data_IF_014671528019
#
_entry.id   IF_014671528019
#
_cell.length_a   1.000
_cell.length_b   1.000
_cell.length_c   1.000
_cell.angle_alpha   90.00
_cell.angle_beta   90.00
_cell.angle_gamma   90.00
#
_symmetry.space_group_name_H-M   'P 1'
#
loop_
_entity.id
_entity.type
_entity.pdbx_description
1 polymer ?
#
# COMPACT_ATOMS: atom_id res chain seq x y z
N UNK A 1 -1.42 -7.60 17.98
CA UNK A 1 -2.54 -6.97 18.46
C UNK A 1 -3.46 -6.74 17.23
N UNK A 2 -3.04 -5.74 16.33
CA UNK A 2 -3.52 -5.35 15.14
C UNK A 2 -4.09 -6.46 14.17
N UNK A 3 -3.26 -7.71 13.92
CA UNK A 3 -3.56 -8.98 13.33
C UNK A 3 -5.04 -9.90 13.69
N UNK A 4 -5.42 -9.67 15.42
CA UNK A 4 -5.93 -10.53 15.93
C UNK A 4 -7.02 -9.41 15.90
N UNK A 5 -7.20 -8.25 15.71
CA UNK A 5 -8.72 -7.64 15.70
C UNK A 5 -9.12 -7.70 14.32
N UNK A 6 -8.15 -7.25 13.04
CA UNK A 6 -8.53 -7.65 11.87
C UNK A 6 -8.89 -8.86 11.47
N UNK A 7 -8.72 -9.83 12.19
CA UNK A 7 -8.96 -11.37 12.12
C UNK A 7 -10.41 -11.52 12.61
N UNK A 8 -10.51 -11.13 13.39
CA UNK A 8 -11.77 -11.06 14.19
C UNK A 8 -13.14 -9.93 13.74
N UNK A 9 -12.36 -9.07 13.16
CA UNK A 9 -13.42 -8.16 12.38
C UNK A 9 -13.74 -8.96 11.12
N UNK A 10 -13.17 -9.87 10.34
CA UNK A 10 -13.30 -10.20 9.02
C UNK A 10 -13.61 -11.32 9.70
N UNK A 11 -13.94 -12.54 10.50
CA UNK A 11 -14.40 -13.60 10.93
C UNK A 11 -16.09 -12.79 11.13
N UNK A 12 -16.59 -11.49 11.99
CA UNK A 12 -17.75 -10.96 12.07
C UNK A 12 -18.19 -10.12 10.89
N UNK A 13 -17.96 -10.21 9.73
CA UNK A 13 -18.18 -10.05 8.61
C UNK A 13 -18.84 -10.97 7.72
N UNK A 14 -18.65 -12.50 8.18
CA UNK A 14 -19.27 -13.41 7.39
C UNK A 14 -19.55 -13.41 6.03
N UNK A 15 -17.83 -13.37 5.47
CA UNK A 15 -18.13 -12.85 4.34
C UNK A 15 -16.54 -13.75 3.46
N UNK A 16 -16.07 -14.13 3.95
CA UNK A 16 -14.57 -14.85 3.55
C UNK A 16 -14.67 -16.13 4.04
N UNK A 17 -14.19 -17.20 2.97
CA UNK A 17 -14.27 -18.21 3.10
C UNK A 17 -12.93 -19.07 3.72
N UNK A 18 -11.94 -18.30 3.33
CA UNK A 18 -10.83 -18.25 4.01
C UNK A 18 -9.97 -16.95 4.42
N UNK A 19 -9.49 -17.08 5.87
CA UNK A 19 -8.42 -15.97 6.23
C UNK A 19 -7.06 -16.22 6.14
N UNK A 20 -6.09 -15.40 5.76
CA UNK A 20 -4.82 -15.67 5.75
C UNK A 20 -4.41 -14.71 6.99
N UNK A 21 -3.26 -14.60 8.15
CA UNK A 21 -2.70 -14.02 8.71
C UNK A 21 -1.39 -13.78 8.57
N UNK A 22 -1.07 -13.13 8.10
CA UNK A 22 0.31 -12.83 7.39
C UNK A 22 1.09 -11.87 7.98
N UNK A 23 2.32 -12.77 8.84
CA UNK A 23 3.63 -11.84 9.16
C UNK A 23 4.46 -11.80 8.84
N UNK A 24 5.88 -11.66 9.09
CA UNK A 24 7.24 -11.82 8.64
C UNK A 24 7.75 -13.02 8.56
N UNK A 25 6.85 -14.12 9.39
CA UNK A 25 7.19 -15.51 9.07
C UNK A 25 6.76 -16.12 7.88
N UNK A 26 5.53 -15.70 7.13
CA UNK A 26 4.99 -15.97 6.23
C UNK A 26 6.16 -15.28 4.78
N UNK A 27 6.52 -14.80 4.99
CA UNK A 27 7.58 -14.06 4.33
C UNK A 27 8.53 -15.13 3.33
N UNK A 28 9.08 -15.80 2.33
CA UNK A 28 9.58 -16.72 1.64
C UNK A 28 10.73 -16.59 2.21
N UNK A 29 11.60 -17.54 3.08
CA UNK A 29 13.20 -17.12 3.13
C UNK A 29 14.09 -17.57 2.16
N UNK A 30 13.95 -17.19 0.72
CA UNK A 30 14.98 -16.72 0.18
C UNK A 30 14.56 -15.41 0.06
N UNK A 31 13.43 -15.07 -0.39
CA UNK A 31 13.03 -13.16 -0.16
C UNK A 31 13.44 -12.56 1.13
N UNK A 32 13.83 -13.87 2.28
CA UNK A 32 14.32 -12.96 3.47
C UNK A 32 16.06 -13.00 3.41
N UNK A 33 16.48 -14.06 3.17
CA UNK A 33 18.11 -14.46 3.19
C UNK A 33 18.63 -13.16 2.08
N UNK A 34 18.16 -12.91 0.75
CA UNK A 34 18.30 -12.28 -0.05
C UNK A 34 18.19 -10.48 0.53
N UNK A 35 17.46 -10.11 0.76
CA UNK A 35 16.81 -8.77 1.69
C UNK A 35 17.39 -8.57 3.33
N UNK A 36 18.55 -9.94 3.88
CA UNK A 36 18.20 -9.36 5.57
C UNK A 36 18.65 -8.15 5.65
N UNK A 37 19.73 -7.38 4.68
CA UNK A 37 19.85 -5.66 5.56
C UNK A 37 18.59 -4.67 5.25
N UNK A 38 17.65 -5.39 4.48
CA UNK A 38 16.63 -4.28 4.40
C UNK A 38 15.50 -4.82 5.09
N UNK A 39 15.08 -5.94 5.52
CA UNK A 39 14.22 -6.65 6.41
C UNK A 39 14.41 -6.52 7.69
N UNK A 40 14.52 -4.78 8.16
CA UNK A 40 15.16 -4.46 9.61
C UNK A 40 14.09 -4.64 10.25
N UNK A 41 14.13 -5.13 12.05
CA UNK A 41 12.65 -4.64 13.08
C UNK A 41 12.71 -2.86 12.43
N UNK A 42 11.90 -2.01 12.99
CA UNK A 42 11.94 -1.06 12.85
C UNK A 42 12.06 -0.32 11.64
N UNK A 43 12.50 -0.46 10.82
CA UNK A 43 12.90 -0.28 9.37
C UNK A 43 11.47 0.13 9.03
N UNK A 44 11.94 1.48 7.98
CA UNK A 44 10.34 1.68 6.95
C UNK A 44 9.78 0.67 6.71
N UNK A 45 8.11 0.06 7.26
CA UNK A 45 7.27 -0.93 6.02
C UNK A 45 7.94 -2.22 6.16
N UNK A 46 9.07 -2.29 7.22
CA UNK A 46 10.04 -3.48 7.12
C UNK A 46 10.14 -3.83 5.91
N UNK A 47 11.52 -3.06 5.24
CA UNK A 47 12.12 -3.52 4.10
C UNK A 47 10.72 -2.51 3.18
N UNK A 48 10.49 -1.03 3.03
CA UNK A 48 9.62 -0.58 2.33
C UNK A 48 8.40 -1.46 1.63
N UNK A 49 7.93 -2.26 1.89
CA UNK A 49 6.54 -2.90 2.07
C UNK A 49 6.88 -3.77 0.82
N UNK A 50 8.39 -4.23 0.49
CA UNK A 50 8.93 -4.92 -0.46
C UNK A 50 8.07 -6.19 -0.71
N UNK A 51 7.77 -6.92 0.45
CA UNK A 51 7.36 -8.31 1.01
C UNK A 51 6.16 -8.75 0.51
N UNK A 52 5.58 -7.45 -0.16
CA UNK A 52 3.94 -7.55 -0.57
C UNK A 52 3.73 -8.51 -2.17
N UNK A 53 4.55 -8.20 -3.04
CA UNK A 53 3.95 -9.75 -3.87
C UNK A 53 4.20 -10.55 -3.66
N UNK A 54 5.73 -10.53 -3.23
CA UNK A 54 6.10 -12.30 -2.33
C UNK A 54 4.86 -13.14 -1.53
N UNK A 55 4.16 -12.33 -1.02
CA UNK A 55 3.08 -12.91 0.25
C UNK A 55 1.71 -13.06 -0.93
N UNK A 56 1.42 -12.23 -1.44
CA UNK A 56 0.36 -11.95 -2.28
C UNK A 56 0.76 -13.30 -3.56
N UNK A 57 1.41 -13.64 -4.22
CA UNK A 57 2.10 -14.56 -5.42
C UNK A 57 1.94 -16.24 -4.38
N UNK A 58 1.88 -15.98 -2.78
CA UNK A 58 2.20 -16.85 -2.04
C UNK A 58 0.93 -17.85 -1.72
N UNK A 59 -0.06 -16.56 -1.55
CA UNK A 59 -1.68 -16.81 -1.21
C UNK A 59 -2.35 -17.45 -2.80
N UNK A 60 -2.17 -16.48 -3.62
CA UNK A 60 -2.48 -16.75 -5.45
C UNK A 60 -2.57 -18.18 -5.58
N UNK A 61 -1.26 -19.15 -5.01
CA UNK A 61 -0.78 -20.91 -5.24
C UNK A 61 -1.67 -21.35 -4.60
N UNK A 62 -2.34 -20.64 -3.27
CA UNK A 62 -3.24 -21.53 -2.43
C UNK A 62 -5.07 -21.20 -2.82
N UNK A 63 -5.09 -20.97 -3.71
CA UNK A 63 -6.73 -20.48 -3.87
C UNK A 63 -6.61 -21.23 -5.30
N UNK A 64 -7.95 -21.38 -5.86
CA UNK A 64 -8.14 -21.72 -6.73
C UNK A 64 -8.31 -20.71 -8.27
N UNK A 65 -8.11 -21.12 -9.63
CA UNK A 65 -8.46 -19.98 -10.75
C UNK A 65 -9.75 -19.23 -10.71
N UNK A 66 -9.96 -18.30 -10.76
CA UNK A 66 -11.46 -17.45 -10.39
C UNK A 66 -11.35 -16.77 -9.06
N UNK A 67 -11.00 -17.80 -8.00
CA UNK A 67 -11.18 -16.98 -6.96
C UNK A 67 -10.89 -15.73 -6.61
N UNK A 68 -11.35 -14.94 -5.69
CA UNK A 68 -11.26 -13.81 -5.25
C UNK A 68 -10.48 -13.43 -4.25
N UNK A 69 -9.06 -12.69 -3.96
CA UNK A 69 -8.21 -12.24 -2.99
C UNK A 69 -8.44 -11.19 -2.50
N UNK A 70 -8.38 -10.56 -1.33
CA UNK A 70 -8.39 -9.14 -0.76
C UNK A 70 -7.07 -9.01 -0.12
N UNK A 71 -6.40 -8.49 0.09
CA UNK A 71 -5.28 -8.08 0.84
C UNK A 71 -5.56 -6.58 1.32
N UNK A 72 -5.28 -6.58 2.94
CA UNK A 72 -5.65 -5.66 3.58
C UNK A 72 -4.55 -5.29 4.59
N UNK A 73 -4.04 -3.97 4.65
CA UNK A 73 -3.01 -3.54 5.76
C UNK A 73 -3.48 -3.90 6.89
N UNK A 74 -3.11 -4.40 8.31
CA UNK A 74 -2.86 -4.72 9.73
C UNK A 74 -3.28 -3.33 10.30
N UNK A 75 -2.81 -1.94 9.68
CA UNK A 75 -3.89 -0.98 10.42
C UNK A 75 -4.97 -0.57 10.00
N UNK A 76 -5.59 -0.93 8.78
CA UNK A 76 -6.97 -0.66 8.18
C UNK A 76 -8.02 -1.81 9.59
N UNK A 77 -9.42 -0.94 9.57
CA UNK A 77 -10.24 -1.39 10.15
C UNK A 77 -11.23 -2.03 9.11
N UNK A 78 -11.92 -3.29 9.67
CA UNK A 78 -13.06 -3.74 8.74
C UNK A 78 -14.07 -3.70 9.25
N UNK A 79 -15.14 -3.13 8.60
CA UNK A 79 -16.72 -2.81 9.03
C UNK A 79 -17.74 -3.32 8.68
N UNK A 80 -18.53 -4.46 9.61
CA UNK A 80 -19.39 -4.79 9.54
C UNK A 80 -20.31 -4.32 8.63
N UNK A 81 -21.13 -2.66 8.92
CA UNK A 81 -21.86 -2.42 8.04
C UNK A 81 -21.96 -2.35 7.20
N UNK A 82 -20.25 -2.13 6.21
CA UNK A 82 -19.76 -2.04 5.07
C UNK A 82 -20.78 -3.13 4.06
N UNK A 83 -20.83 -4.30 4.63
CA UNK A 83 -20.83 -5.81 3.98
C UNK A 83 -21.33 -5.23 2.31
N UNK A 84 -22.72 -5.22 2.12
CA UNK A 84 -23.19 -4.21 1.14
C UNK A 84 -22.35 -3.66 -0.13
N UNK A 85 -21.76 -2.73 0.51
CA UNK A 85 -20.40 -2.30 -0.46
C UNK A 85 -19.28 -3.53 -0.76
N UNK A 86 -19.18 -4.16 0.48
CA UNK A 86 -17.83 -5.33 -0.01
C UNK A 86 -18.54 -6.40 -1.04
N UNK A 87 -19.65 -6.48 -1.21
CA UNK A 87 -19.86 -7.59 -2.04
C UNK A 87 -20.21 -7.23 -3.46
N UNK A 88 -20.36 -5.58 -4.07
CA UNK A 88 -20.28 -4.72 -4.72
C UNK A 88 -18.86 -4.66 -5.19
N UNK A 89 -17.70 -4.64 -4.85
CA UNK A 89 -16.52 -4.72 -5.08
C UNK A 89 -16.20 -6.00 -5.18
N UNK A 90 -16.70 -7.07 -5.23
CA UNK A 90 -16.59 -8.29 -5.76
C UNK A 90 -17.25 -8.58 -7.17
N UNK A 91 -17.94 -8.12 -6.74
CA UNK A 91 -18.97 -8.27 -8.27
C UNK A 91 -18.67 -7.55 -9.22
N UNK A 92 -17.57 -6.17 -9.03
CA UNK A 92 -16.95 -5.11 -9.91
C UNK A 92 -15.64 -6.22 -10.35
N UNK A 93 -14.95 -7.14 -9.49
CA UNK A 93 -13.77 -7.14 -9.92
C UNK A 93 -14.19 -8.77 -10.26
N UNK A 94 -15.14 -9.83 -10.25
CA UNK A 94 -15.63 -11.01 -10.41
C UNK A 94 -15.58 -10.22 -12.17
N UNK A 95 -16.39 -9.93 -12.68
CA UNK A 95 -16.47 -9.01 -13.53
C UNK A 95 -15.25 -8.47 -14.71
N UNK A 96 -14.76 -7.97 -13.81
CA UNK A 96 -12.95 -7.43 -15.01
C UNK A 96 -12.35 -8.49 -15.14
N UNK A 97 -11.97 -7.96 -16.67
CA UNK A 97 -11.01 -9.25 -17.21
C UNK A 97 -9.68 -8.91 -16.96
N UNK A 98 -9.27 -7.89 -16.13
CA UNK A 98 -7.96 -7.48 -15.62
C UNK A 98 -7.54 -8.52 -14.52
N UNK A 99 -8.38 -8.86 -13.30
CA UNK A 99 -8.55 -9.50 -12.27
C UNK A 99 -7.71 -8.70 -11.25
N UNK A 100 -8.04 -7.60 -11.55
CA UNK A 100 -7.62 -6.68 -10.44
C UNK A 100 -8.83 -5.02 -10.86
N UNK A 101 -9.37 -4.93 -9.29
CA UNK A 101 -9.53 -3.49 -8.55
C UNK A 101 -8.90 -2.99 -7.77
N UNK A 102 -8.38 -1.81 -8.25
CA UNK A 102 -7.50 -1.02 -7.16
C UNK A 102 -8.35 0.07 -6.61
N UNK A 103 -7.69 1.06 -5.81
CA UNK A 103 -8.16 2.50 -5.47
C UNK A 103 -7.84 3.53 -5.77
N UNK A 104 -7.86 4.48 -6.37
CA UNK A 104 -7.31 5.26 -6.58
C UNK A 104 -7.85 6.66 -6.17
N UNK A 105 -6.64 7.88 -5.74
CA UNK A 105 -7.23 9.19 -5.07
C UNK A 105 -7.74 9.88 -6.30
N UNK A 106 -8.95 9.76 -7.12
CA UNK A 106 -9.87 10.28 -7.43
C UNK A 106 -11.32 10.59 -7.22
N UNK A 107 -11.76 11.62 -7.18
CA UNK A 107 -12.86 12.18 -7.01
C UNK A 107 -14.44 10.79 -6.68
N UNK A 108 -15.04 11.03 -5.78
CA UNK A 108 -15.72 9.72 -5.54
C UNK A 108 -16.86 10.40 -7.16
N UNK A 109 -17.56 8.95 -7.98
CA UNK A 109 -18.28 9.26 -8.81
C UNK A 109 -19.57 9.06 -8.36
N UNK A 110 -20.37 10.12 -8.48
CA UNK A 110 -22.06 9.89 -8.05
C UNK A 110 -22.77 8.74 -8.86
N UNK A 111 -22.07 8.20 -9.52
CA UNK A 111 -23.35 7.39 -10.34
C UNK A 111 -22.83 5.91 -9.63
N UNK A 112 -21.43 5.77 -9.57
CA UNK A 112 -20.83 4.38 -8.94
C UNK A 112 -20.48 4.19 -7.52
N UNK A 113 -20.87 5.12 -6.52
CA UNK A 113 -20.32 5.21 -5.36
C UNK A 113 -21.52 6.25 -4.22
N UNK A 114 -21.75 5.06 -3.04
CA UNK A 114 -22.73 6.03 -1.84
C UNK A 114 -21.41 6.61 -1.26
N UNK A 115 -20.64 7.34 -1.52
CA UNK A 115 -19.92 8.60 -0.72
C UNK A 115 -20.28 9.64 -1.65
N UNK A 116 -21.30 10.72 -1.36
CA UNK A 116 -21.54 11.89 -2.29
C UNK A 116 -20.42 12.82 -1.36
N UNK A 117 -20.10 13.36 -3.13
CA UNK A 117 -18.51 14.52 -3.05
C UNK A 117 -19.44 15.87 -2.76
N UNK A 118 -19.24 16.21 -1.22
CA UNK A 118 -19.62 17.59 -0.86
C UNK A 118 -18.63 18.89 -1.17
N UNK A 119 -17.97 18.89 -2.22
CA UNK A 119 -17.18 20.11 -2.09
C UNK A 119 -16.11 20.15 -1.18
N UNK A 120 -15.65 19.45 -0.27
CA UNK A 120 -14.64 19.10 0.08
C UNK A 120 -12.89 19.29 -0.48
N UNK A 121 -12.30 19.52 0.30
CA UNK A 121 -10.59 19.98 -0.47
C UNK A 121 -10.05 18.32 -0.09
N UNK A 122 -9.84 17.82 -1.59
CA UNK A 122 -9.28 16.70 -1.62
C UNK A 122 -8.08 16.74 -1.49
N UNK A 123 -7.06 15.75 -1.22
CA UNK A 123 -5.65 15.39 -1.35
C UNK A 123 -5.41 16.20 -2.89
N UNK A 124 -4.18 16.42 -3.18
CA UNK A 124 -3.40 16.18 -4.47
C UNK A 124 -1.97 15.16 -4.07
N UNK A 125 -2.42 14.02 -5.01
CA UNK A 125 -1.60 12.93 -4.69
C UNK A 125 -1.74 12.62 -6.27
N UNK A 126 -1.09 13.45 -7.03
CA UNK A 126 -0.42 13.43 -8.61
C UNK A 126 0.95 12.57 -8.28
N UNK A 127 0.89 11.82 -9.33
CA UNK A 127 2.33 10.75 -9.45
C UNK A 127 3.75 11.73 -9.09
N UNK A 128 3.77 12.67 -10.12
CA UNK A 128 4.84 13.40 -10.40
C UNK A 128 5.35 14.09 -8.88
N UNK A 129 4.40 14.30 -7.68
CA UNK A 129 4.60 14.36 -6.08
C UNK A 129 5.23 13.26 -5.46
N UNK A 130 4.76 12.13 -5.66
CA UNK A 130 4.74 10.93 -5.19
C UNK A 130 5.82 9.67 -5.53
N UNK A 131 6.61 9.89 -7.02
CA UNK A 131 6.94 9.06 -7.33
C UNK A 131 8.66 9.51 -7.99
N UNK A 132 9.48 9.03 -7.53
CA UNK A 132 10.94 9.25 -7.55
C UNK A 132 11.43 9.28 -9.10
N UNK A 133 12.39 9.89 -9.76
CA UNK A 133 12.87 9.77 -10.95
C UNK A 133 13.44 8.49 -11.84
N UNK A 134 14.10 8.30 -11.30
CA UNK A 134 14.54 6.41 -11.48
C UNK A 134 13.28 5.70 -11.65
N UNK A 135 12.09 6.09 -10.88
CA UNK A 135 11.15 4.94 -11.02
C UNK A 135 10.41 5.74 -12.25
N UNK A 136 10.20 6.68 -12.82
CA UNK A 136 9.63 6.93 -13.86
C UNK A 136 10.01 6.75 -15.15
N UNK A 137 11.73 6.55 -15.27
CA UNK A 137 12.83 6.00 -16.19
C UNK A 137 12.58 4.83 -16.66
N UNK A 138 12.49 4.21 -15.01
CA UNK A 138 12.61 2.88 -15.57
C UNK A 138 11.05 2.14 -16.04
N UNK A 139 9.80 3.19 -15.98
CA UNK A 139 8.98 2.46 -16.93
C UNK A 139 8.70 3.28 -17.85
N UNK A 140 9.94 4.09 -18.10
CA UNK A 140 9.56 5.06 -19.82
C UNK A 140 8.65 5.79 -19.48
N UNK A 141 7.71 6.80 -18.20
CA UNK A 141 6.78 7.44 -18.18
C UNK A 141 7.10 8.93 -17.85
N UNK A 142 8.40 9.26 -17.57
CA UNK A 142 8.84 10.76 -17.28
C UNK A 142 7.86 12.03 -18.16
N UNK A 143 8.21 12.15 -19.13
CA UNK A 143 7.12 12.62 -19.78
C UNK A 143 5.80 12.13 -20.22
N UNK A 144 5.57 11.36 -19.88
CA UNK A 144 3.99 10.81 -20.03
C UNK A 144 2.97 12.00 -19.16
N UNK A 145 2.06 12.96 -19.45
CA UNK A 145 1.58 13.79 -18.94
C UNK A 145 0.28 13.22 -18.72
N UNK A 146 -0.46 11.91 -18.85
CA UNK A 146 -1.29 11.19 -18.17
C UNK A 146 -1.04 10.45 -17.18
N UNK A 147 -0.19 10.11 -17.12
CA UNK A 147 0.77 9.44 -15.94
C UNK A 147 1.01 9.83 -14.77
N UNK A 148 2.49 11.00 -15.29
CA UNK A 148 2.61 12.01 -14.11
C UNK A 148 1.67 13.02 -13.92
N UNK A 149 0.23 13.33 -14.13
CA UNK A 149 -0.59 13.87 -13.80
C UNK A 149 -1.74 13.05 -12.93
N UNK A 150 -1.55 11.94 -13.53
CA UNK A 150 -2.82 11.18 -12.84
C UNK A 150 -2.63 10.74 -10.91
N UNK A 151 -3.59 10.28 -10.00
CA UNK A 151 -3.31 10.52 -9.20
C UNK A 151 -3.00 9.15 -8.47
N UNK A 152 -2.40 9.04 -7.36
CA UNK A 152 -1.58 7.81 -6.95
C UNK A 152 -3.18 6.69 -6.60
N UNK A 153 -2.58 5.23 -6.76
CA UNK A 153 -3.26 4.36 -6.94
C UNK A 153 -3.00 3.57 -5.07
N UNK A 154 -3.57 3.49 -4.13
CA UNK A 154 -3.17 2.87 -2.54
C UNK A 154 -2.92 1.55 -2.77
N UNK A 155 -1.73 1.26 -2.03
CA UNK A 155 -1.13 -0.43 -1.45
C UNK A 155 -1.43 -0.70 -0.51
N UNK A 156 -2.61 -0.25 0.11
CA UNK A 156 -2.54 -1.02 1.39
C UNK A 156 -4.11 -1.96 1.59
N UNK A 157 -4.75 -1.34 0.27
CA UNK A 157 -5.88 -2.47 0.22
C UNK A 157 -6.17 -3.01 -1.11
N UNK A 158 -6.14 -4.10 -1.57
CA UNK A 158 -5.73 -5.04 -3.31
C UNK A 158 -6.86 -5.90 -3.43
N UNK A 159 -7.87 -5.97 -4.12
CA UNK A 159 -8.48 -6.85 -4.75
C UNK A 159 -7.78 -7.64 -6.33
N UNK A 160 -7.98 -8.99 -6.13
CA UNK A 160 -7.43 -9.66 -6.95
C UNK A 160 -7.91 -10.75 -7.23
N UNK A 161 -8.90 -11.18 -8.31
CA UNK A 161 -9.31 -12.18 -9.25
C UNK A 161 -8.04 -12.99 -9.53
N UNK A 162 -7.67 -14.20 -9.18
CA UNK A 162 -6.84 -14.92 -9.96
C UNK A 162 -6.94 -15.54 -11.30
N UNK A 163 -6.56 -15.20 -11.72
CA UNK A 163 -6.08 -15.44 -13.42
C UNK A 163 -4.88 -14.85 -13.86
N UNK A 164 -4.75 -15.48 -15.32
CA UNK A 164 -3.36 -14.95 -16.04
C UNK A 164 -2.92 -13.56 -16.20
N UNK A 165 -3.90 -12.52 -16.37
CA UNK A 165 -3.27 -11.40 -16.37
C UNK A 165 -2.96 -10.69 -14.67
N UNK A 166 -3.54 -11.13 -13.48
CA UNK A 166 -3.46 -10.61 -12.70
C UNK A 166 -2.17 -11.29 -12.15
N UNK A 167 -1.80 -12.86 -12.04
CA UNK A 167 -0.60 -13.45 -11.65
C UNK A 167 0.59 -12.54 -12.53
N UNK A 168 0.26 -12.21 -13.58
CA UNK A 168 1.34 -11.84 -14.21
C UNK A 168 2.05 -10.53 -13.93
N UNK A 169 1.06 -9.90 -13.52
CA UNK A 169 0.91 -8.48 -12.81
C UNK A 169 1.82 -8.23 -11.72
N UNK A 170 1.34 -8.85 -10.53
CA UNK A 170 2.15 -9.91 -9.19
C UNK A 170 3.42 -10.09 -9.70
N UNK A 171 3.79 -10.79 -10.31
CA UNK A 171 5.24 -11.38 -10.67
C UNK A 171 6.13 -10.37 -11.16
N UNK A 172 5.33 -9.20 -12.38
CA UNK A 172 5.83 -8.24 -12.61
C UNK A 172 6.50 -7.35 -11.19
N UNK A 173 5.40 -7.05 -10.72
CA UNK A 173 5.67 -6.19 -9.35
C UNK A 173 7.10 -7.13 -8.56
N UNK A 174 6.91 -8.22 -8.43
CA UNK A 174 7.99 -9.24 -7.28
C UNK A 174 9.50 -8.53 -8.24
N UNK A 175 9.22 -9.02 -9.61
CA UNK A 175 10.42 -8.88 -10.38
C UNK A 175 11.29 -7.28 -10.24
N UNK A 176 10.35 -6.44 -9.64
CA UNK A 176 11.19 -5.09 -10.10
C UNK A 176 11.55 -4.96 -8.36
N UNK A 177 10.99 -5.28 -7.68
CA UNK A 177 11.44 -5.61 -6.23
C UNK A 177 12.92 -5.90 -6.31
N UNK A 178 12.52 -7.24 -7.04
CA UNK A 178 13.76 -8.44 -6.28
C UNK A 178 15.01 -7.99 -7.51
N UNK A 179 15.05 -6.82 -8.43
CA UNK A 179 16.31 -6.82 -9.54
C UNK A 179 16.07 -5.31 -9.32
N UNK A 180 15.76 -4.27 -9.08
CA UNK A 180 15.79 -3.48 -8.72
C UNK A 180 15.25 -2.18 -7.66
N UNK A 181 15.74 -2.93 -6.33
CA UNK A 181 14.71 -2.52 -5.17
C UNK A 181 15.56 -0.91 -4.65
N UNK A 182 16.46 -0.26 -5.18
CA UNK A 182 16.49 0.55 -5.21
C UNK A 182 15.27 1.87 -5.35
N UNK A 183 14.82 1.39 -6.50
CA UNK A 183 13.45 2.26 -7.16
C UNK A 183 12.64 2.47 -5.47
N UNK A 184 12.55 1.67 -4.60
CA UNK A 184 11.67 1.84 -3.23
C UNK A 184 12.22 2.33 -2.55
N UNK A 185 13.45 2.45 -2.40
CA UNK A 185 14.38 3.12 -1.42
C UNK A 185 13.94 4.86 -1.16
N UNK A 186 14.09 5.48 0.07
CA UNK A 186 14.09 6.55 0.19
C UNK A 186 15.63 7.35 -0.17
N UNK A 187 16.55 6.72 -0.59
CA UNK A 187 17.75 6.87 -1.00
C UNK A 187 17.77 8.03 -2.22
N UNK A 188 18.38 9.23 -2.53
CA UNK A 188 18.34 10.13 -3.67
C UNK A 188 18.37 9.51 -5.19
N UNK A 189 17.50 9.60 -5.73
CA UNK A 189 16.96 9.23 -7.24
C UNK A 189 18.41 10.05 -8.22
N UNK A 190 18.93 9.08 -8.97
CA UNK A 190 20.04 9.13 -9.87
C UNK A 190 19.70 10.23 -10.56
N UNK A 191 18.63 9.72 -11.61
CA UNK A 191 17.65 10.88 -12.53
C UNK A 191 17.37 11.50 -11.74
N UNK A 192 17.15 13.33 -12.21
CA UNK A 192 16.28 14.48 -11.30
C UNK A 192 15.22 13.84 -11.24
N UNK A 193 14.57 14.53 -10.00
CA UNK A 193 13.11 14.16 -10.04
C UNK A 193 11.99 15.36 -10.61
N UNK A 194 11.22 15.44 -10.90
CA UNK A 194 10.19 16.62 -11.78
C UNK A 194 9.76 17.23 -10.66
N UNK A 195 9.90 18.63 -10.66
CA UNK A 195 9.55 19.81 -10.24
C UNK A 195 8.42 19.37 -9.59
N UNK A 196 8.39 19.75 -7.86
CA UNK A 196 7.26 19.18 -7.00
C UNK A 196 7.15 18.14 -6.28
N UNK A 197 8.38 17.29 -6.57
CA UNK A 197 8.39 16.00 -5.66
C UNK A 197 8.54 16.38 -4.52
N UNK A 198 7.94 15.21 -3.89
CA UNK A 198 7.94 15.45 -1.88
C UNK A 198 8.89 14.31 -1.35
N UNK A 199 8.15 13.10 -1.77
CA UNK A 199 8.78 12.11 -1.54
C UNK A 199 7.95 10.71 -2.35
N UNK A 200 8.97 9.70 -2.42
CA UNK A 200 8.94 8.23 -3.18
C UNK A 200 7.70 7.59 -2.03
N UNK A 201 6.46 6.57 -2.64
CA UNK A 201 6.13 6.11 -1.93
C UNK A 201 5.86 4.81 -2.14
N UNK A 202 7.40 4.28 -2.54
CA UNK A 202 8.06 2.44 -2.25
C UNK A 202 7.04 1.77 -3.37
N UNK A 203 7.18 1.03 -2.33
CA UNK A 203 6.29 -0.80 -3.09
C UNK A 203 4.23 0.34 -3.88
N UNK A 204 3.80 1.15 -3.13
CA UNK A 204 2.66 1.63 -3.68
C UNK A 204 3.26 2.62 -4.96
N UNK A 205 4.11 3.26 -5.44
CA UNK A 205 5.06 3.86 -6.45
C UNK A 205 4.96 2.91 -7.40
N UNK A 206 5.66 1.80 -6.89
CA UNK A 206 5.85 0.75 -8.59
C UNK A 206 3.79 -0.04 -8.51
N UNK A 207 3.36 0.27 -7.33
CA UNK A 207 2.02 -0.47 -7.40
C UNK A 207 1.16 0.52 -9.03
N UNK A 208 1.24 2.02 -8.26
CA UNK A 208 1.19 2.62 -9.07
C UNK A 208 0.94 2.41 -10.79
N UNK A 209 2.28 2.81 -10.93
CA UNK A 209 2.80 2.53 -12.18
C UNK A 209 2.31 0.95 -13.05
N UNK A 210 2.24 0.29 -12.38
CA UNK A 210 1.69 -1.12 -12.53
C UNK A 210 0.44 -0.94 -13.04
N UNK A 211 -0.62 -0.83 -12.45
CA UNK A 211 -2.19 -0.32 -12.34
C UNK A 211 -2.16 0.19 -13.82
N UNK A 212 -1.52 1.86 -13.73
CA UNK A 212 -1.61 2.60 -14.85
C UNK A 212 -1.11 1.97 -16.03
N UNK A 213 -0.12 1.37 -16.12
CA UNK A 213 0.32 0.35 -17.68
C UNK A 213 -0.59 -0.89 -17.77
N UNK A 214 -1.25 -1.58 -17.19
CA UNK A 214 -2.03 -2.34 -17.20
C UNK A 214 -3.64 -2.31 -17.20
N UNK A 215 -4.01 -0.44 -17.11
CA UNK A 215 -5.25 0.13 -17.10
C UNK A 215 -6.11 -0.48 -16.69
N UNK A 216 -5.71 -0.39 -15.39
CA UNK A 216 -6.54 -1.44 -14.24
C UNK A 216 -7.33 -0.73 -13.57
N UNK A 217 -8.37 -1.14 -13.53
CA UNK A 217 -10.02 -0.77 -13.04
C UNK A 217 -9.66 -0.28 -11.20
N UNK A 218 -10.21 0.80 -11.56
CA UNK A 218 -10.04 1.61 -10.45
C UNK A 218 -11.65 2.29 -9.57
N UNK A 219 -11.88 2.13 -8.53
CA UNK A 219 -12.16 3.06 -7.60
C UNK A 219 -11.88 4.38 -6.82
N UNK A 220 -12.46 5.02 -6.35
CA UNK A 220 -12.29 5.72 -5.74
C UNK A 220 -11.70 5.79 -4.44
N UNK A 221 -10.47 5.74 -3.85
CA UNK A 221 -9.80 5.47 -2.53
C UNK A 221 -10.51 6.34 -1.58
N UNK A 222 -11.25 7.49 -1.45
CA UNK A 222 -11.75 8.10 -0.62
C UNK A 222 -12.97 7.58 0.00
N UNK A 223 -13.36 5.82 -0.54
CA UNK A 223 -13.94 5.25 -0.17
C UNK A 223 -13.47 3.84 1.34
N UNK A 224 -12.35 4.25 1.17
CA UNK A 224 -11.71 4.06 2.66
C UNK A 224 -11.34 5.00 3.72
N UNK A 225 -10.98 6.24 3.03
CA UNK A 225 -10.42 7.20 3.93
C UNK A 225 -10.71 8.63 3.14
N UNK A 226 -11.59 9.31 3.97
CA UNK A 226 -11.97 10.57 3.63
C UNK A 226 -11.87 11.85 4.22
N UNK A 227 -11.21 12.65 4.01
CA UNK A 227 -11.08 13.87 4.71
C UNK A 227 -12.11 14.72 5.50
N UNK A 228 -11.78 14.50 6.27
CA UNK A 228 -12.83 15.74 7.18
C UNK A 228 -13.17 16.79 6.65
N UNK A 229 -14.39 17.50 6.28
CA UNK A 229 -14.69 18.89 5.59
C UNK A 229 -14.11 20.27 7.00
N UNK A 230 -13.47 20.95 6.58
CA UNK A 230 -13.02 22.02 7.22
C UNK A 230 -12.01 21.46 8.24
N UNK A 231 -11.74 20.54 8.59
CA UNK A 231 -10.10 20.08 9.68
C UNK A 231 -9.25 21.08 9.00
N UNK A 232 -8.27 21.71 9.66
CA UNK A 232 -7.34 22.01 9.91
C UNK A 232 -5.92 20.69 9.72
N UNK A 233 -6.31 20.10 10.56
CA UNK A 233 -6.08 18.85 10.90
C UNK A 233 -5.66 17.60 9.86
N UNK A 234 -5.00 16.42 9.33
CA UNK A 234 -5.26 15.58 8.02
C UNK A 234 -6.52 14.70 8.55
N UNK A 235 -7.16 14.80 9.01
CA UNK A 235 -8.21 13.59 9.85
C UNK A 235 -9.51 13.00 8.84
N UNK A 236 -9.37 12.28 9.14
CA UNK A 236 -10.82 11.24 8.40
C UNK A 236 -11.98 11.89 9.00
N UNK A 237 -13.13 11.59 7.76
CA UNK A 237 -14.28 11.38 8.16
C UNK A 237 -14.96 9.96 8.36
N UNK A 238 -15.06 9.27 9.33
CA UNK A 238 -15.28 8.04 9.64
C UNK A 238 -16.99 8.02 9.55
N UNK A 239 -17.85 9.12 9.47
CA UNK A 239 -19.37 8.93 9.77
C UNK A 239 -19.63 9.06 8.33
N UNK A 240 -18.89 9.91 7.12
CA UNK A 240 -19.23 9.48 6.09
C UNK A 240 -18.79 8.06 5.05
N UNK A 241 -18.07 7.58 6.01
CA UNK A 241 -17.61 6.23 5.57
C UNK A 241 -17.99 5.31 6.49
N UNK A 242 -19.70 5.26 7.28
CA UNK A 242 -20.01 4.40 8.28
C UNK A 242 -21.16 3.14 7.48
N UNK A 243 -20.70 3.22 6.01
CA UNK A 243 -21.63 1.88 5.16
C UNK A 243 -20.36 1.70 4.28
N UNK A 244 -19.21 2.13 4.56
CA UNK A 244 -18.03 1.48 3.90
C UNK A 244 -16.68 0.13 4.65
N UNK A 245 -16.80 -0.67 4.08
CA UNK A 245 -16.38 -2.21 4.17
C UNK A 245 -14.62 -1.39 4.85
N UNK A 246 -13.86 -0.61 4.54
CA UNK A 246 -12.60 -0.94 4.97
C UNK A 246 -12.82 0.40 5.88
N UNK A 247 -11.77 0.58 6.27
CA UNK A 247 -11.17 2.04 7.33
C UNK A 247 -9.95 2.23 7.43
N UNK A 248 -9.18 3.14 6.35
CA UNK A 248 -7.58 3.20 6.61
C UNK A 248 -7.26 4.19 7.88
N UNK A 249 -7.64 3.62 9.31
CA UNK A 249 -7.20 4.10 10.56
C UNK A 249 -5.87 4.19 10.82
N UNK A 250 -5.04 3.47 10.22
CA UNK A 250 -3.78 3.21 10.58
C UNK A 250 -3.52 2.79 11.97
N UNK A 251 -4.00 2.47 12.87
CA UNK A 251 -4.33 1.61 13.89
C UNK A 251 -3.12 0.71 13.87
N UNK A 252 -2.02 1.24 14.33
CA UNK A 252 -0.94 0.10 14.90
C UNK A 252 -0.85 -0.07 15.99
N UNK A 253 -1.99 -1.14 16.98
CA UNK A 253 -1.87 -1.11 18.24
C UNK A 253 -0.98 -2.09 18.55
N UNK A 254 0.23 -1.43 18.79
CA UNK A 254 1.69 -2.66 18.99
C UNK A 254 1.41 -2.74 20.62
N UNK A 255 1.74 -3.98 21.55
CA UNK A 255 1.86 -4.47 22.89
C UNK A 255 3.18 -4.08 23.09
N UNK A 256 3.00 -3.65 24.60
CA UNK A 256 4.15 -2.66 25.18
C UNK A 256 5.62 -3.30 24.74
N UNK A 257 5.89 -4.67 24.45
CA UNK A 257 7.09 -5.25 24.42
C UNK A 257 7.54 -4.79 22.81
N UNK A 258 6.54 -4.74 21.85
CA UNK A 258 6.69 -4.25 20.47
C UNK A 258 7.06 -2.69 20.65
N UNK A 259 6.46 -1.87 21.41
CA UNK A 259 6.70 -0.61 21.49
C UNK A 259 8.42 -0.68 21.89
N UNK A 260 8.76 -1.57 22.80
CA UNK A 260 9.79 -1.19 23.56
C UNK A 260 10.67 -1.60 22.29
N UNK A 261 11.04 -2.75 21.60
CA UNK A 261 11.33 -3.21 20.71
C UNK A 261 12.13 -2.24 19.38
N UNK A 262 10.60 -1.72 18.82
CA UNK A 262 10.95 -0.74 17.98
C UNK A 262 10.89 0.52 18.39
N UNK A 263 11.30 0.89 19.42
CA UNK A 263 11.77 2.53 19.77
C UNK A 263 13.46 1.93 20.23
N UNK A 264 13.91 0.94 20.62
CA UNK A 264 15.35 0.52 20.41
C UNK A 264 15.95 0.43 19.19
N UNK A 265 15.13 -0.13 18.47
CA UNK A 265 15.91 -0.63 17.05
C UNK A 265 15.65 0.79 16.46
N UNK A 266 15.01 1.71 16.63
CA UNK A 266 14.89 3.42 15.68
C UNK A 266 15.92 4.13 16.77
N UNK A 267 16.48 3.90 18.02
CA UNK A 267 17.47 4.39 18.71
C UNK A 267 18.90 3.85 18.18
N UNK A 268 18.38 2.65 17.98
CA UNK A 268 19.99 1.74 17.13
C UNK A 268 19.84 2.22 16.22
N UNK A 269 19.02 2.52 15.03
CA UNK A 269 19.08 2.89 13.77
C UNK A 269 20.04 4.37 13.52
N UNK A 270 19.28 5.21 14.93
CA UNK A 270 19.73 6.53 14.65
C UNK A 270 21.49 7.00 14.87
N UNK A 271 21.98 6.02 15.48
CA UNK A 271 23.19 5.78 16.12
C UNK A 271 24.21 5.46 15.03
N UNK A 272 23.34 4.47 14.34
CA UNK A 272 24.07 3.86 12.92
C UNK A 272 24.58 4.78 11.61
N UNK A 273 23.13 5.82 11.91
CA UNK A 273 23.01 6.94 10.74
C UNK A 273 24.24 7.70 11.01
N UNK A 274 24.62 8.09 12.60
CA UNK A 274 25.24 8.76 13.03
C UNK A 274 26.99 8.19 12.34
N UNK A 275 27.24 7.53 12.95
CA UNK A 275 28.60 6.92 12.26
C UNK A 275 28.61 6.58 10.80
N UNK A 276 27.99 6.74 10.16
CA UNK A 276 27.33 6.38 8.54
C UNK A 276 27.95 7.74 8.16
N UNK A 277 27.60 8.94 8.50
CA UNK A 277 27.57 10.26 8.60
C UNK A 277 29.03 10.73 8.67
N UNK A 278 29.77 9.90 9.42
CA UNK A 278 31.18 10.08 10.00
C UNK A 278 32.39 9.22 9.20
N UNK A 279 31.32 8.29 8.16
CA UNK A 279 32.19 7.31 7.08
C UNK A 279 32.23 6.16 8.05
N UNK A 280 31.88 6.04 8.95
CA UNK A 280 32.78 4.22 10.03
C UNK A 280 31.99 3.32 8.99
N UNK A 281 30.71 3.62 8.87
CA UNK A 281 29.25 2.29 8.44
C UNK A 281 28.83 2.84 6.72
N UNK A 282 28.50 1.57 6.22
CA UNK A 282 27.48 2.39 5.14
C UNK A 282 26.29 2.62 5.76
N UNK A 283 25.72 3.58 4.79
CA UNK A 283 24.05 4.58 5.29
C UNK A 283 23.58 3.51 5.64
N UNK A 284 22.78 3.76 6.78
CA UNK A 284 21.50 2.45 7.00
C UNK A 284 20.04 3.35 6.52
N UNK A 285 19.39 1.96 6.51
CA UNK A 285 17.87 2.54 5.84
C UNK A 285 17.21 3.74 7.05
N UNK A 286 16.65 4.86 7.10
CA UNK A 286 15.91 5.45 7.16
C UNK A 286 14.81 5.17 8.14
N UNK A 287 14.57 5.14 9.55
CA UNK A 287 13.77 4.44 10.40
C UNK A 287 12.16 5.13 9.55
N UNK A 288 11.50 4.44 10.45
CA UNK A 288 10.01 5.11 10.14
C UNK A 288 9.83 6.56 11.27
N UNK A 289 9.39 7.73 10.54
CA UNK A 289 9.25 8.69 10.88
C UNK A 289 8.02 8.64 10.54
N UNK A 290 6.89 9.25 11.42
CA UNK A 290 5.34 9.19 11.72
C UNK A 290 5.59 10.12 10.49
N UNK A 291 4.74 10.46 9.29
CA UNK A 291 4.50 11.17 8.23
C UNK A 291 3.57 11.42 8.16
N UNK A 292 2.68 11.68 9.14
CA UNK A 292 1.53 12.37 10.08
C UNK A 292 1.67 13.33 11.11
N UNK A 293 2.44 14.39 10.94
CA UNK A 293 1.83 15.88 11.38
C UNK A 293 0.64 16.82 11.22
#
# INVERSE_FOLDING_TARGET
RSLKRLNQQAINLNFFDRLFLVNEKFIPNRFRKKFKDRLILGSKGYGFWSWKPEIILKILKKINYNDCLIYVDAGCHLNKSGKKRLIEYFDILKKNSKGILAFQAQKPNKNNSKLKYDGRKLRNLKNYKWIKGDLLDYFNVRNKISVIKAQEIAGGVLLIKKNKKSINMIKEWRKIVNERFDLITDDSSISPNLKGFVENRHDQAIWTLLCLKYKVKTISSYEFWYPRKNSKKIEADWNALKYFPIHAKRDKNLGLRSKINFTLSRKIFQIKNIFSKIGLINQPQKPIENSFK
#
